data_IF_696494393875
#
_entry.id   IF_696494393875
#
_cell.length_a   1.000
_cell.length_b   1.000
_cell.length_c   1.000
_cell.angle_alpha   90.00
_cell.angle_beta   90.00
_cell.angle_gamma   90.00
#
_symmetry.space_group_name_H-M   'P 1'
#
loop_
_entity.id
_entity.type
_entity.pdbx_description
1 polymer ?
#
# COMPACT_ATOMS: atom_id res chain seq x y z
N UNK A 1 -10.68 29.73 -18.31
CA UNK A 1 -9.52 28.72 -18.91
C UNK A 1 -10.16 27.58 -17.90
N UNK A 2 -10.59 26.37 -18.25
CA UNK A 2 -11.42 25.58 -17.45
C UNK A 2 -9.82 25.24 -16.37
N UNK A 3 -10.49 25.08 -15.33
CA UNK A 3 -9.64 24.91 -14.07
C UNK A 3 -9.06 23.35 -14.48
N UNK A 4 -7.87 22.57 -13.80
CA UNK A 4 -7.29 21.51 -14.36
C UNK A 4 -8.41 20.41 -13.43
N UNK A 5 -8.76 19.08 -14.24
CA UNK A 5 -9.07 18.66 -13.43
C UNK A 5 -8.45 17.78 -12.43
N UNK A 6 -8.82 17.21 -11.05
CA UNK A 6 -8.33 17.53 -9.94
C UNK A 6 -8.08 15.47 -9.85
N UNK A 7 -7.59 14.87 -10.07
CA UNK A 7 -6.99 13.19 -9.79
C UNK A 7 -6.37 13.01 -8.73
N UNK A 8 -7.31 12.50 -7.76
CA UNK A 8 -6.53 11.90 -6.53
C UNK A 8 -5.91 10.20 -6.49
N UNK A 9 -4.76 10.36 -6.04
CA UNK A 9 -3.79 9.04 -5.88
C UNK A 9 -3.87 9.19 -3.97
N UNK A 10 -4.25 7.79 -3.44
CA UNK A 10 -3.62 7.77 -2.21
C UNK A 10 -3.27 6.55 -1.78
N UNK A 11 -1.76 6.55 -1.21
CA UNK A 11 -1.26 4.98 -1.39
C UNK A 11 -1.31 4.96 0.24
N UNK A 12 -2.05 4.04 0.92
CA UNK A 12 -2.27 3.47 2.19
C UNK A 12 -1.27 2.30 2.63
N UNK A 13 -0.67 1.83 4.15
CA UNK A 13 -0.25 1.13 4.21
C UNK A 13 -1.32 -0.11 3.78
N UNK A 14 -0.42 -1.38 4.44
CA UNK A 14 -0.99 -2.84 4.20
C UNK A 14 -2.03 -3.27 4.75
N UNK A 15 -2.74 -4.18 3.90
CA UNK A 15 -3.87 -4.80 4.41
C UNK A 15 -3.34 -5.95 5.77
N UNK A 16 -4.08 -5.75 6.69
CA UNK A 16 -3.01 -6.71 7.87
C UNK A 16 -2.84 -7.82 7.98
N UNK A 17 -1.58 -8.30 7.82
CA UNK A 17 -0.53 -9.63 7.38
C UNK A 17 -0.73 -10.37 6.02
N UNK A 18 -0.17 -8.62 5.09
CA UNK A 18 -0.08 -9.22 3.60
C UNK A 18 0.67 -8.41 3.18
N UNK A 19 2.04 -8.71 2.57
CA UNK A 19 2.77 -7.61 1.66
C UNK A 19 1.98 -6.77 0.64
N UNK A 20 1.01 -6.27 1.14
CA UNK A 20 0.46 -5.46 -0.31
C UNK A 20 -0.10 -3.84 0.45
N UNK A 21 -0.26 -3.11 -0.43
CA UNK A 21 -0.63 -1.72 0.39
C UNK A 21 -1.75 -1.18 -0.33
N UNK A 22 -3.03 -0.34 -0.11
CA UNK A 22 -3.77 -0.01 -0.84
C UNK A 22 -3.93 1.40 -1.76
N UNK A 23 -4.04 1.32 -2.87
CA UNK A 23 -3.94 2.42 -3.82
C UNK A 23 -5.62 2.45 -4.10
N UNK A 24 -5.94 4.17 -3.69
CA UNK A 24 -7.51 4.69 -4.02
C UNK A 24 -7.11 5.62 -4.82
N UNK A 25 -7.49 5.69 -6.29
CA UNK A 25 -7.06 6.41 -7.54
C UNK A 25 -9.04 7.08 -7.41
N UNK A 26 -8.91 8.32 -8.20
CA UNK A 26 -10.52 8.65 -8.63
C UNK A 26 -10.61 7.55 -10.08
N UNK A 27 -12.03 7.69 -9.71
CA UNK A 27 -13.00 6.78 -10.49
C UNK A 27 -12.72 7.06 -12.10
N UNK A 28 -12.59 8.47 -12.59
CA UNK A 28 -12.41 8.93 -14.08
C UNK A 28 -10.71 8.62 -14.11
N UNK A 29 -10.14 7.79 -13.36
CA UNK A 29 -9.00 8.03 -13.61
C UNK A 29 -8.09 6.41 -13.97
N UNK A 30 -9.04 5.29 -13.41
CA UNK A 30 -9.03 3.96 -12.83
C UNK A 30 -8.06 3.66 -13.83
N UNK A 31 -8.25 3.32 -14.90
CA UNK A 31 -8.38 2.62 -16.01
C UNK A 31 -6.61 2.94 -16.45
N UNK A 32 -6.68 4.47 -16.86
CA UNK A 32 -4.90 5.31 -16.97
C UNK A 32 -4.00 4.94 -16.36
N UNK A 33 -4.89 4.33 -14.63
CA UNK A 33 -3.54 4.00 -13.46
C UNK A 33 -3.46 2.66 -13.94
N UNK A 34 -4.06 1.96 -14.19
CA UNK A 34 -4.09 0.49 -14.19
C UNK A 34 -2.97 0.35 -15.43
N UNK A 35 -3.37 1.04 -16.84
CA UNK A 35 -2.45 0.94 -17.63
C UNK A 35 -1.09 1.00 -17.46
N UNK A 36 -0.44 2.11 -16.42
CA UNK A 36 0.68 2.84 -16.48
C UNK A 36 1.20 1.74 -14.96
N UNK A 37 0.19 1.28 -14.36
CA UNK A 37 0.79 -0.15 -13.60
C UNK A 37 1.40 -0.92 -14.08
N UNK A 38 0.37 -1.77 -15.17
CA UNK A 38 1.09 -2.56 -16.18
C UNK A 38 2.22 -2.88 -17.04
N UNK A 39 2.21 -1.08 -17.59
CA UNK A 39 3.42 -0.68 -18.47
C UNK A 39 4.64 -1.19 -17.17
N UNK A 40 4.41 -0.83 -16.29
CA UNK A 40 5.27 -0.58 -15.38
C UNK A 40 5.87 -2.56 -14.43
N UNK A 41 5.23 -3.49 -14.91
CA UNK A 41 5.37 -4.72 -14.84
C UNK A 41 4.21 -4.85 -13.58
N UNK A 42 3.57 -3.98 -12.84
CA UNK A 42 3.15 -4.04 -11.71
C UNK A 42 1.76 -4.64 -11.95
N UNK A 43 1.64 -5.78 -11.14
CA UNK A 43 -0.27 -6.35 -11.05
C UNK A 43 -0.50 -5.33 -10.03
N UNK A 44 -2.26 -5.37 -10.12
CA UNK A 44 -2.80 -4.81 -9.27
C UNK A 44 -4.18 -5.41 -9.33
N UNK A 45 -4.78 -5.39 -8.11
CA UNK A 45 -5.85 -6.37 -7.96
C UNK A 45 -7.19 -5.43 -7.46
N UNK A 46 -8.13 -5.61 -8.15
CA UNK A 46 -9.17 -4.34 -7.46
C UNK A 46 -10.18 -5.11 -6.06
N UNK A 47 -10.38 -4.50 -5.48
CA UNK A 47 -10.96 -4.82 -3.40
C UNK A 47 -12.13 -4.19 -4.33
N UNK A 48 -13.18 -4.80 -3.28
CA UNK A 48 -14.57 -4.90 -2.86
C UNK A 48 -14.77 -3.74 -2.16
N UNK A 49 -14.11 -2.38 -1.86
CA UNK A 49 -13.92 -1.53 -1.28
C UNK A 49 -14.10 -0.03 -2.01
N UNK A 50 -15.32 0.56 -0.90
CA UNK A 50 -16.04 1.90 -1.25
C UNK A 50 -15.06 3.09 -0.56
N UNK A 51 -13.69 3.90 -0.52
CA UNK A 51 -13.52 4.83 -0.44
C UNK A 51 -14.41 5.85 -0.08
N UNK A 52 -14.50 6.26 1.48
CA UNK A 52 -15.53 6.85 1.78
C UNK A 52 -15.67 8.09 1.75
N UNK A 53 -14.46 8.69 1.22
CA UNK A 53 -14.26 10.44 1.25
C UNK A 53 -13.59 10.45 -0.66
N UNK A 54 -13.67 9.41 -1.06
CA UNK A 54 -13.59 9.80 -2.67
C UNK A 54 -14.56 8.63 -3.46
N UNK A 55 -15.02 9.41 -4.53
CA UNK A 55 -15.24 8.33 -5.54
C UNK A 55 -14.59 8.15 -6.40
N UNK A 56 -13.78 6.44 -5.95
CA UNK A 56 -12.70 5.84 -6.49
C UNK A 56 -12.45 4.25 -6.70
N UNK A 57 -11.56 4.17 -7.23
CA UNK A 57 -11.53 2.27 -6.98
C UNK A 57 -10.31 2.47 -5.97
N UNK A 58 -10.13 1.59 -5.03
CA UNK A 58 -8.95 1.02 -4.62
C UNK A 58 -8.80 -0.76 -4.99
N UNK A 59 -7.34 -0.58 -5.03
CA UNK A 59 -6.50 -1.26 -5.95
C UNK A 59 -5.46 -2.37 -5.02
N UNK A 60 -5.79 -3.35 -4.61
CA UNK A 60 -4.22 -3.88 -3.63
C UNK A 60 -2.92 -3.93 -4.79
N UNK A 61 -2.03 -3.64 -4.52
CA UNK A 61 -0.52 -3.64 -5.39
C UNK A 61 0.39 -4.55 -4.01
N UNK A 62 0.94 -5.53 -4.67
CA UNK A 62 2.36 -5.91 -3.98
C UNK A 62 3.35 -5.04 -3.09
N UNK A 63 3.34 -4.66 -2.00
CA UNK A 63 4.36 -3.74 -1.23
C UNK A 63 5.72 -4.05 -1.52
N UNK A 64 5.97 -4.94 -2.46
CA UNK A 64 7.64 -5.04 -3.10
C UNK A 64 7.67 -4.82 -3.91
N UNK A 65 6.69 -3.62 -4.81
CA UNK A 65 6.40 -2.93 -6.03
C UNK A 65 6.92 -1.55 -5.92
N UNK A 66 6.87 -0.78 -4.62
CA UNK A 66 7.11 -0.11 -3.84
C UNK A 66 8.60 0.25 -4.04
N UNK A 67 9.26 -0.72 -4.20
CA UNK A 67 11.11 -0.88 -4.41
C UNK A 67 11.92 -0.96 -3.20
N UNK A 68 13.06 -1.01 -3.09
CA UNK A 68 13.74 -0.50 -1.66
C UNK A 68 13.89 1.17 -1.49
N UNK A 69 13.65 1.86 -3.33
CA UNK A 69 13.73 2.77 -3.48
C UNK A 69 12.91 3.68 -4.63
N UNK A 70 12.09 3.23 -3.96
CA UNK A 70 10.80 3.70 -4.82
C UNK A 70 10.44 3.69 -6.44
N UNK A 71 11.10 2.78 -6.92
CA UNK A 71 11.85 3.37 -8.31
C UNK A 71 10.38 2.51 -9.01
N UNK A 72 9.88 1.53 -9.03
CA UNK A 72 9.13 0.79 -9.78
C UNK A 72 7.73 1.56 -9.49
N UNK A 73 6.81 1.33 -8.73
CA UNK A 73 5.59 2.46 -8.15
C UNK A 73 5.72 4.22 -8.77
N UNK A 74 6.91 3.77 -8.41
CA UNK A 74 7.05 5.34 -8.59
C UNK A 74 7.11 5.98 -10.27
N UNK A 75 8.08 5.03 -11.02
CA UNK A 75 7.74 5.03 -12.20
C UNK A 75 6.13 5.32 -12.99
N UNK A 76 5.60 4.13 -12.57
CA UNK A 76 4.26 4.07 -13.06
C UNK A 76 3.82 5.28 -12.79
N UNK A 77 3.44 6.07 -11.10
CA UNK A 77 3.00 7.26 -11.08
C UNK A 77 3.22 8.37 -12.12
N UNK A 78 4.68 8.27 -12.16
CA UNK A 78 4.90 9.21 -13.18
C UNK A 78 4.25 9.07 -14.53
N UNK A 79 4.21 8.28 -15.50
CA UNK A 79 3.53 7.35 -16.38
C UNK A 79 2.23 7.62 -16.73
N UNK A 80 1.43 7.21 -15.12
CA UNK A 80 0.34 7.72 -15.23
C UNK A 80 0.16 9.34 -15.26
N UNK A 81 0.77 10.04 -14.59
CA UNK A 81 0.46 11.76 -14.21
C UNK A 81 0.98 12.12 -15.82
N UNK A 82 1.69 11.84 -16.38
CA UNK A 82 1.92 12.14 -18.09
C UNK A 82 1.26 12.03 -18.91
N UNK A 83 0.35 10.69 -18.56
CA UNK A 83 -0.80 10.90 -19.46
C UNK A 83 -1.99 11.27 -19.01
N UNK A 84 -2.64 11.59 -18.08
CA UNK A 84 -3.48 12.33 -17.71
C UNK A 84 -3.24 13.93 -18.09
N UNK A 85 -2.62 14.27 -18.46
CA UNK A 85 -1.92 15.94 -18.18
C UNK A 85 -2.72 16.37 -19.49
N UNK A 86 -3.61 17.86 -19.13
CA UNK A 86 -2.91 18.66 -18.18
C UNK A 86 -3.97 18.06 -16.77
N UNK A 87 -4.62 17.57 -16.53
CA UNK A 87 -5.17 17.27 -14.96
C UNK A 87 -4.23 17.40 -13.98
N UNK A 88 -4.33 17.67 -12.92
CA UNK A 88 -3.57 17.97 -11.82
C UNK A 88 -4.02 16.86 -10.77
N UNK A 89 -2.61 16.17 -10.44
CA UNK A 89 -2.71 14.95 -9.86
C UNK A 89 -2.45 15.17 -7.83
N UNK A 90 -2.95 15.07 -7.46
CA UNK A 90 -3.31 15.21 -6.25
C UNK A 90 -2.33 13.94 -5.45
N UNK A 91 -1.41 13.62 -5.07
CA UNK A 91 -0.70 12.38 -4.50
C UNK A 91 -0.83 12.55 -2.80
N UNK A 92 -0.95 11.55 -2.70
CA UNK A 92 -0.98 11.47 -1.02
C UNK A 92 -0.78 9.79 -0.82
N UNK A 93 0.56 10.05 0.69
CA UNK A 93 0.95 8.52 1.04
C UNK A 93 0.82 8.54 2.06
N UNK A 94 0.24 7.25 2.84
CA UNK A 94 0.23 7.58 4.36
C UNK A 94 -0.53 9.02 4.83
N UNK A 95 -1.62 9.55 4.51
CA UNK A 95 -2.37 10.87 4.60
C UNK A 95 -1.11 11.73 4.36
N UNK A 96 0.17 11.84 3.92
CA UNK A 96 0.95 12.76 3.40
C UNK A 96 0.86 13.44 2.43
N UNK A 97 0.79 14.86 2.16
CA UNK A 97 0.85 15.05 0.58
C UNK A 97 2.01 15.43 0.06
N UNK A 98 2.55 15.07 -1.35
CA UNK A 98 3.13 15.04 -2.48
C UNK A 98 2.97 15.38 -3.74
N UNK A 99 3.96 16.66 -3.96
CA UNK A 99 4.35 16.63 -5.55
C UNK A 99 5.01 15.55 -6.41
N UNK A 100 4.32 15.11 -7.26
CA UNK A 100 4.35 13.51 -8.32
C UNK A 100 5.42 14.47 -9.10
N UNK A 101 5.88 16.24 -9.47
CA UNK A 101 7.03 16.67 -10.00
C UNK A 101 8.41 16.27 -9.23
N UNK A 102 8.20 15.97 -8.10
CA UNK A 102 9.33 15.62 -7.02
C UNK A 102 9.72 14.09 -6.92
N UNK A 103 10.24 13.77 -7.83
CA UNK A 103 10.39 11.84 -7.97
C UNK A 103 11.46 11.55 -6.23
N UNK A 104 12.17 12.17 -6.14
CA UNK A 104 12.94 11.96 -4.75
C UNK A 104 12.35 12.01 -4.02
N UNK A 105 11.64 12.74 -3.48
CA UNK A 105 10.71 13.13 -2.21
C UNK A 105 9.32 11.53 -2.51
N UNK A 106 8.65 11.63 -3.43
CA UNK A 106 8.25 10.70 -3.77
C UNK A 106 8.55 8.78 -3.28
N UNK A 107 9.98 8.82 -3.91
CA UNK A 107 11.37 7.70 -3.91
C UNK A 107 10.95 7.14 -2.79
N UNK A 108 11.43 8.42 -1.63
CA UNK A 108 11.61 8.43 0.11
C UNK A 108 10.57 7.91 0.32
N UNK A 109 9.16 8.82 0.39
CA UNK A 109 8.36 8.06 0.85
C UNK A 109 7.83 6.82 0.71
N UNK A 110 7.99 6.03 -0.69
CA UNK A 110 7.39 4.75 -0.82
C UNK A 110 8.23 3.74 -0.57
N UNK A 111 9.38 4.65 0.20
CA UNK A 111 10.67 3.35 0.64
C UNK A 111 10.41 3.39 2.30
N UNK A 112 10.24 4.07 3.19
CA UNK A 112 9.55 4.58 4.02
C UNK A 112 8.52 3.98 4.77
N UNK A 113 7.52 3.81 3.71
CA UNK A 113 6.24 3.36 3.97
C UNK A 113 6.83 1.70 3.81
N UNK A 114 7.51 0.91 2.97
CA UNK A 114 7.65 -0.34 2.59
C UNK A 114 8.08 -0.60 4.24
N UNK A 115 9.53 -0.07 4.59
CA UNK A 115 9.97 -0.34 5.72
C UNK A 115 8.96 -0.23 6.59
N UNK A 116 8.36 0.21 6.70
CA UNK A 116 6.93 0.50 8.25
C UNK A 116 6.37 -0.73 8.26
N UNK A 117 6.05 -1.40 6.95
CA UNK A 117 5.23 -2.19 6.53
C UNK A 117 6.11 -3.49 6.71
N UNK A 118 7.33 -3.63 6.23
CA UNK A 118 8.27 -4.73 6.76
C UNK A 118 8.51 -4.91 8.49
N UNK A 119 8.47 -3.75 9.08
CA UNK A 119 8.45 -4.04 10.40
C UNK A 119 7.20 -4.52 11.15
N UNK A 120 6.48 -4.07 10.45
CA UNK A 120 5.23 -4.17 11.19
C UNK A 120 4.63 -6.11 11.15
N UNK A 121 5.33 -6.83 9.71
CA UNK A 121 5.06 -8.06 9.61
C UNK A 121 6.11 -8.60 10.86
N UNK A 122 6.84 -8.29 10.93
CA UNK A 122 8.36 -8.59 12.04
C UNK A 122 7.78 -8.71 13.00
N UNK A 123 7.37 -7.48 13.87
CA UNK A 123 6.57 -7.72 15.03
C UNK A 123 5.26 -8.27 15.08
N UNK A 124 4.52 -9.07 14.28
CA UNK A 124 3.55 -9.94 13.88
C UNK A 124 3.74 -11.28 13.79
N UNK A 125 4.37 -11.37 13.54
CA UNK A 125 5.63 -12.82 13.18
C UNK A 125 6.25 -13.00 14.71
N UNK A 126 6.58 -12.07 15.75
CA UNK A 126 7.17 -11.79 16.94
C UNK A 126 6.22 -12.39 17.93
N UNK A 127 5.25 -11.47 17.87
CA UNK A 127 4.13 -11.77 18.38
C UNK A 127 3.53 -13.20 18.35
N UNK A 128 2.79 -13.96 17.57
CA UNK A 128 2.56 -15.24 17.13
C UNK A 128 3.19 -16.16 17.59
N UNK A 129 4.57 -16.04 17.58
CA UNK A 129 5.67 -16.94 18.13
C UNK A 129 5.63 -16.69 19.52
N UNK A 130 5.10 -15.86 19.81
CA UNK A 130 5.23 -15.24 21.67
C UNK A 130 4.21 -16.19 21.94
N UNK A 131 2.61 -15.73 21.48
CA UNK A 131 1.75 -16.39 22.11
C UNK A 131 1.64 -18.09 21.40
N UNK A 132 1.85 -18.86 20.74
CA UNK A 132 2.06 -19.98 20.43
C UNK A 132 3.24 -21.04 21.57
N UNK A 133 4.20 -19.93 22.33
CA UNK A 133 5.41 -20.42 22.99
C UNK A 133 4.09 -20.67 24.52
N UNK A 134 3.65 -19.56 24.43
CA UNK A 134 2.89 -19.51 25.73
C UNK A 134 1.41 -20.89 25.92
N UNK A 135 0.90 -20.42 24.88
CA UNK A 135 -0.26 -21.88 24.68
C UNK A 135 0.59 -23.28 24.85
N UNK A 136 1.53 -23.74 24.29
CA UNK A 136 2.36 -24.78 24.67
C UNK A 136 2.54 -24.94 26.24
N UNK A 137 3.10 -23.89 26.74
CA UNK A 137 3.05 -23.91 27.84
C UNK A 137 1.82 -24.04 29.17
N UNK A 138 1.29 -23.64 28.70
CA UNK A 138 -0.29 -23.59 29.20
C UNK A 138 -1.04 -24.82 29.24
N UNK A 139 -1.13 -25.59 28.42
CA UNK A 139 -1.25 -26.63 27.92
C UNK A 139 -0.57 -27.91 28.25
N UNK A 140 0.53 -27.91 28.43
CA UNK A 140 2.02 -28.92 28.62
C UNK A 140 1.72 -28.90 30.55
N UNK A 141 0.96 -27.92 31.16
CA UNK A 141 1.02 -27.65 33.09
C UNK A 141 0.10 -28.69 33.01
N UNK A 142 -1.39 -28.73 32.42
CA UNK A 142 -2.78 -29.20 32.62
C UNK A 142 -2.52 -31.08 32.80
N UNK A 143 -1.55 -31.69 32.17
CA UNK A 143 -1.30 -33.21 31.98
C UNK A 143 -0.91 -33.67 33.37
N UNK A 144 -0.01 -33.22 34.06
CA UNK A 144 0.75 -33.77 34.92
C UNK A 144 -0.14 -33.89 36.46
N UNK A 145 -1.40 -33.61 36.66
CA UNK A 145 -1.95 -33.91 37.71
C UNK A 145 -2.62 -35.34 37.43
N UNK A 146 -2.26 -36.58 37.74
CA UNK A 146 -2.75 -37.65 37.94
C UNK A 146 -3.07 -37.69 39.45
N UNK A 147 -4.35 -38.03 39.83
CA UNK A 147 -5.05 -37.98 40.90
C UNK A 147 -4.61 -39.44 41.88
N UNK A 148 -4.04 -39.61 43.03
CA UNK A 148 -3.36 -39.83 44.21
C UNK A 148 -5.01 -40.92 44.21
#
# INVERSE_FOLDING_TARGET
>A
MAEPQRIEVRVDGGLAGTQTVEVTVSRDASDAFVASLSEAEIAADPLDKRPPDLDGVVLAVGSFHLGRDGSGFGTALRGFTDSVAPAAVALSIDGTSYDVADQAQVGDALADLRARQESDDDDALEARASWQREYEQEQGSEDSEEPK
#
